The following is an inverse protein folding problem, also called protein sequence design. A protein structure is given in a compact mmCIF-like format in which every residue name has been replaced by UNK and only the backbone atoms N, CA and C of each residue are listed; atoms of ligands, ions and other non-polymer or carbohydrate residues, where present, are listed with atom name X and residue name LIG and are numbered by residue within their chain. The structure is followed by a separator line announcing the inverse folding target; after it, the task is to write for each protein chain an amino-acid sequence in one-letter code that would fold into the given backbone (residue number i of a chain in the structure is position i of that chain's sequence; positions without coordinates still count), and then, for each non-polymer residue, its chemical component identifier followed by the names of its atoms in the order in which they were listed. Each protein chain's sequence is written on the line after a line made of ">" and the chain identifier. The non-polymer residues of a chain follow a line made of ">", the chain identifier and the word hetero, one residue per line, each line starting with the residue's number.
data_IF_535365324576
#
_entry.id   IF_535365324576
#
_cell.length_a   1.000
_cell.length_b   1.000
_cell.length_c   1.000
_cell.angle_alpha   90.00
_cell.angle_beta   90.00
_cell.angle_gamma   90.00
#
_symmetry.space_group_name_H-M   'P 1'
#
loop_
_entity.id
_entity.type
_entity.pdbx_description
1 polymer ?
#
# COMPACT_ATOMS: atom_id res chain seq x y z
N UNK A 1 0.72 25.61 34.59
CA UNK A 1 0.40 24.60 33.36
C UNK A 1 -1.42 24.85 33.42
N UNK A 2 -1.60 25.00 32.07
CA UNK A 2 -2.99 25.39 31.87
C UNK A 2 -3.61 24.11 31.65
N UNK A 3 -4.59 24.25 32.24
CA UNK A 3 -5.66 22.65 32.19
C UNK A 3 -6.01 23.41 30.49
N UNK A 4 -6.20 22.06 30.15
CA UNK A 4 -6.49 22.06 28.76
C UNK A 4 -8.66 21.78 29.35
N UNK A 5 -8.99 22.74 28.87
CA UNK A 5 -10.54 22.95 29.19
C UNK A 5 -10.96 21.58 28.25
N UNK A 6 -11.98 21.14 29.03
CA UNK A 6 -13.11 20.39 28.18
C UNK A 6 -13.73 21.34 27.17
N UNK A 7 -13.20 21.70 25.95
CA UNK A 7 -14.58 22.10 24.82
C UNK A 7 -15.21 20.80 24.67
N UNK A 8 -16.56 21.00 24.50
CA UNK A 8 -17.61 19.97 24.22
C UNK A 8 -17.66 19.75 22.42
N UNK A 9 -16.41 19.45 22.33
CA UNK A 9 -15.66 18.89 20.69
C UNK A 9 -16.15 17.85 20.53
N UNK A 10 -17.99 17.26 20.37
CA UNK A 10 -18.30 16.25 19.55
C UNK A 10 -17.99 17.06 18.25
N UNK A 11 -17.27 16.68 16.96
CA UNK A 11 -16.79 16.62 16.14
C UNK A 11 -17.13 15.27 15.54
N UNK A 12 -18.50 15.53 14.73
CA UNK A 12 -18.90 14.44 14.44
C UNK A 12 -17.29 13.44 13.10
N UNK A 13 -17.52 12.14 13.16
CA UNK A 13 -16.48 11.49 12.40
C UNK A 13 -16.88 11.92 10.91
N UNK A 14 -17.34 13.06 10.33
CA UNK A 14 -17.82 13.61 9.16
C UNK A 14 -17.21 14.30 9.21
N UNK A 15 -16.22 15.35 9.99
CA UNK A 15 -15.32 15.93 10.29
C UNK A 15 -13.71 15.72 10.08
N UNK A 16 -13.62 14.65 10.25
CA UNK A 16 -12.49 14.10 10.46
C UNK A 16 -11.68 13.21 9.38
N UNK A 17 -11.72 13.94 8.44
CA UNK A 17 -11.15 13.38 7.10
C UNK A 17 -9.67 14.35 6.12
N UNK A 18 -9.17 13.53 5.81
CA UNK A 18 -7.58 14.17 5.16
C UNK A 18 -8.37 15.39 3.85
N UNK A 19 -7.77 16.54 3.95
CA UNK A 19 -8.69 17.30 3.26
C UNK A 19 -7.58 17.35 2.09
N UNK A 20 -8.02 17.34 -0.05
CA UNK A 20 -7.52 17.27 -0.80
C UNK A 20 -6.87 18.85 -0.58
N UNK A 21 -5.78 19.38 -1.15
CA UNK A 21 -5.14 20.60 -1.51
C UNK A 21 -4.55 20.79 -2.66
N UNK A 22 -4.83 21.13 -3.88
CA UNK A 22 -4.07 21.85 -5.07
C UNK A 22 -3.23 23.04 -4.87
N UNK A 23 -2.66 22.97 -4.21
CA UNK A 23 -1.24 24.09 -4.78
C UNK A 23 -1.01 24.53 -5.74
N UNK A 24 -0.66 25.35 -6.38
CA UNK A 24 -0.04 25.12 -7.74
C UNK A 24 1.49 25.24 -7.90
N UNK A 25 1.62 24.22 -8.83
CA UNK A 25 3.13 24.13 -9.24
C UNK A 25 3.57 25.18 -10.38
N UNK A 26 4.65 26.19 -9.23
CA UNK A 26 4.98 26.66 -10.34
C UNK A 26 6.67 26.47 -11.34
N UNK A 27 7.13 25.53 -11.08
CA UNK A 27 8.00 24.49 -11.80
C UNK A 27 8.26 23.72 -11.20
N UNK A 28 8.84 22.91 -11.98
CA UNK A 28 8.93 21.22 -11.58
C UNK A 28 10.05 20.62 -12.53
N UNK A 29 11.29 19.83 -12.45
CA UNK A 29 12.32 19.43 -13.21
C UNK A 29 12.55 17.82 -12.14
N UNK A 30 13.50 17.11 -12.79
CA UNK A 30 13.33 16.03 -12.63
C UNK A 30 15.08 16.11 -12.04
N UNK A 31 14.80 15.56 -11.12
CA UNK A 31 16.62 15.92 -10.31
C UNK A 31 17.77 14.86 -10.44
N UNK A 32 17.53 13.88 -10.38
CA UNK A 32 17.70 12.34 -10.40
C UNK A 32 16.85 11.72 -11.00
N UNK A 33 17.39 10.64 -12.26
CA UNK A 33 16.61 9.77 -12.93
C UNK A 33 16.70 7.99 -12.29
N UNK A 34 16.25 7.45 -11.39
CA UNK A 34 16.86 5.99 -11.26
C UNK A 34 16.39 5.39 -12.26
N UNK A 35 16.61 3.95 -11.57
CA UNK A 35 16.22 2.73 -12.86
C UNK A 35 14.17 2.34 -12.21
N UNK A 36 13.91 2.54 -11.21
CA UNK A 36 12.52 2.60 -10.34
C UNK A 36 11.81 3.44 -10.51
N UNK A 37 12.44 4.82 -9.89
CA UNK A 37 11.99 5.86 -9.98
C UNK A 37 12.41 7.06 -9.94
N UNK A 38 12.14 8.29 -10.09
CA UNK A 38 12.48 9.59 -10.22
C UNK A 38 12.86 10.09 -8.55
N UNK A 39 13.40 10.96 -8.51
CA UNK A 39 13.59 12.27 -7.67
C UNK A 39 13.01 13.30 -8.59
N UNK A 40 11.85 13.87 -7.89
CA UNK A 40 11.48 15.62 -8.49
C UNK A 40 11.52 16.38 -7.65
N UNK A 41 12.15 17.58 -7.74
CA UNK A 41 11.80 18.83 -7.34
C UNK A 41 10.55 19.71 -8.11
N UNK A 42 10.01 20.13 -7.35
CA UNK A 42 8.52 21.21 -7.16
C UNK A 42 8.86 22.07 -6.28
N UNK A 43 8.41 23.59 -7.39
CA UNK A 43 8.38 24.46 -6.47
C UNK A 43 6.93 24.92 -6.42
N UNK A 44 6.30 24.87 -5.59
CA UNK A 44 4.90 25.42 -5.19
C UNK A 44 4.32 26.50 -4.41
N UNK A 45 3.48 27.50 -5.03
CA UNK A 45 2.84 28.12 -4.01
C UNK A 45 1.42 27.62 -3.12
N UNK A 46 1.70 27.81 -2.07
CA UNK A 46 0.61 27.32 -1.28
C UNK A 46 -0.17 28.51 -0.49
N UNK A 47 -0.01 30.16 -1.40
CA UNK A 47 -1.09 30.89 -1.40
C UNK A 47 -0.24 31.69 -0.42
N UNK A 48 0.47 31.83 0.72
CA UNK A 48 1.33 32.98 1.48
C UNK A 48 2.67 32.94 1.57
N UNK A 49 3.15 31.59 0.71
CA UNK A 49 4.62 31.53 0.50
C UNK A 49 5.09 30.46 -0.49
N UNK A 50 5.94 30.73 -1.46
CA UNK A 50 6.58 29.82 -2.26
C UNK A 50 7.52 28.39 -1.33
N UNK A 51 7.51 26.92 -1.78
CA UNK A 51 8.25 26.33 -1.19
C UNK A 51 8.98 25.54 -2.18
N UNK A 52 10.27 24.84 -1.97
CA UNK A 52 10.48 23.60 -2.75
C UNK A 52 10.30 22.33 -1.91
N UNK A 53 10.10 21.23 -2.89
CA UNK A 53 10.21 20.03 -2.46
C UNK A 53 10.57 19.00 -3.38
N UNK A 54 11.55 17.99 -2.62
CA UNK A 54 12.13 17.37 -2.92
C UNK A 54 11.42 16.15 -3.00
N UNK A 55 10.86 14.86 -3.92
CA UNK A 55 10.47 13.63 -3.05
C UNK A 55 10.60 12.35 -4.42
N UNK A 56 10.52 11.23 -4.21
CA UNK A 56 10.82 10.34 -5.25
C UNK A 56 9.16 10.13 -5.88
N UNK A 57 9.33 9.91 -7.19
CA UNK A 57 8.30 10.21 -7.80
C UNK A 57 7.37 8.84 -8.35
N UNK A 58 6.65 8.08 -7.21
CA UNK A 58 6.59 5.95 -7.52
C UNK A 58 4.61 6.21 -8.04
N UNK A 59 5.00 5.55 -8.50
CA UNK A 59 3.68 4.72 -9.24
C UNK A 59 2.37 4.58 -8.53
N UNK A 60 2.51 4.48 -7.22
CA UNK A 60 1.87 3.55 -5.99
C UNK A 60 1.87 2.71 -6.17
N UNK A 61 1.56 1.65 -5.29
CA UNK A 61 1.10 0.24 -4.98
C UNK A 61 0.19 -0.44 -4.81
N UNK A 62 0.09 -1.68 -4.86
CA UNK A 62 -1.39 -2.33 -4.32
C UNK A 62 -0.69 -3.57 -2.99
N UNK A 63 -1.00 -3.75 -2.22
CA UNK A 63 -0.84 -4.84 -1.41
C UNK A 63 -2.11 -6.24 -1.45
N UNK A 64 -2.02 -7.17 -1.24
CA UNK A 64 -3.07 -8.06 -0.91
C UNK A 64 -3.01 -9.01 0.66
N UNK A 65 -3.82 -8.99 1.42
CA UNK A 65 -3.95 -9.74 2.65
C UNK A 65 -4.77 -10.38 2.17
N UNK A 66 -4.62 -11.72 1.93
CA UNK A 66 -5.42 -13.22 1.07
C UNK A 66 -5.28 -13.68 2.47
N UNK A 67 -6.72 -14.53 2.64
CA UNK A 67 -6.82 -14.93 4.01
C UNK A 67 -8.14 -16.33 3.54
N UNK A 68 -7.76 -17.44 4.12
CA UNK A 68 -8.80 -18.33 4.45
C UNK A 68 -10.05 -18.63 5.16
N UNK A 69 -10.02 -20.29 5.21
CA UNK A 69 -11.21 -19.92 5.54
C UNK A 69 -10.95 -20.10 7.71
N UNK A 70 -9.65 -20.77 8.05
CA UNK A 70 -9.58 -20.87 9.00
C UNK A 70 -8.55 -19.52 10.18
N UNK A 71 -9.20 -18.57 9.47
CA UNK A 71 -8.24 -17.04 9.43
C UNK A 71 -6.75 -17.28 9.34
N UNK A 72 -5.86 -17.69 8.53
CA UNK A 72 -4.80 -17.59 7.91
C UNK A 72 -4.30 -16.59 7.05
N UNK A 73 -3.41 -15.98 7.20
CA UNK A 73 -2.72 -14.68 6.48
C UNK A 73 -1.94 -15.77 5.64
N UNK A 74 -1.76 -15.40 4.04
CA UNK A 74 -0.66 -16.05 3.22
C UNK A 74 0.56 -14.48 3.97
N UNK A 75 1.80 -14.92 3.99
CA UNK A 75 2.77 -13.85 3.90
C UNK A 75 4.08 -14.70 2.81
N UNK A 76 4.92 -13.65 2.57
CA UNK A 76 6.02 -13.82 1.24
C UNK A 76 7.03 -13.18 1.94
N UNK A 77 8.16 -13.47 1.77
CA UNK A 77 9.56 -13.25 2.62
C UNK A 77 10.20 -13.02 1.69
N UNK A 78 10.98 -11.35 1.42
CA UNK A 78 11.65 -11.30 0.50
C UNK A 78 12.96 -10.59 1.16
N UNK A 79 14.16 -10.74 0.55
CA UNK A 79 15.30 -9.70 1.12
C UNK A 79 14.57 -7.77 0.33
N UNK A 80 15.02 -7.26 1.41
CA UNK A 80 15.06 -5.32 1.14
C UNK A 80 16.12 -4.98 1.34
N UNK A 81 17.10 -4.91 0.28
CA UNK A 81 18.34 -3.80 0.50
C UNK A 81 18.59 -2.47 1.13
N UNK A 82 17.32 -1.51 0.83
CA UNK A 82 17.86 -0.02 1.91
C UNK A 82 17.98 -0.60 3.11
N UNK A 83 17.13 -1.64 4.08
CA UNK A 83 17.14 -1.92 5.27
C UNK A 83 17.98 -3.64 5.47
N UNK A 84 18.49 -3.67 4.84
CA UNK A 84 19.13 -5.11 4.71
C UNK A 84 18.66 -6.25 5.26
N UNK A 85 17.06 -6.76 5.40
CA UNK A 85 16.19 -7.65 5.96
C UNK A 85 15.79 -8.11 5.05
N UNK A 86 15.57 -9.68 5.47
CA UNK A 86 14.39 -10.59 5.10
C UNK A 86 13.19 -10.08 5.43
N UNK A 87 12.32 -9.58 5.10
CA UNK A 87 11.42 -9.03 6.20
C UNK A 87 10.14 -10.02 5.06
N UNK A 88 9.57 -10.67 6.50
CA UNK A 88 7.79 -10.85 6.12
C UNK A 88 6.96 -10.00 5.57
N UNK A 89 5.88 -10.31 4.54
CA UNK A 89 5.53 -9.16 3.92
C UNK A 89 4.04 -9.90 3.52
N UNK A 90 3.08 -9.24 2.81
CA UNK A 90 2.15 -9.40 2.32
C UNK A 90 2.50 -9.16 0.58
N UNK A 91 2.16 -10.35 -0.30
CA UNK A 91 1.86 -10.01 -2.05
C UNK A 91 1.70 -8.82 -2.29
N UNK A 92 2.45 -7.99 -3.20
CA UNK A 92 2.68 -6.50 -3.31
C UNK A 92 3.31 -6.61 -4.60
N UNK A 93 2.81 -5.43 -5.23
CA UNK A 93 3.30 -4.67 -6.56
C UNK A 93 2.83 -3.58 -6.94
N UNK A 94 3.73 -3.20 -7.85
CA UNK A 94 3.51 -1.38 -8.41
C UNK A 94 2.32 -1.39 -9.77
N UNK A 95 2.13 -0.25 -9.22
CA UNK A 95 1.33 0.31 -10.41
C UNK A 95 1.58 0.46 -11.71
N UNK A 96 2.66 0.17 -12.27
CA UNK A 96 3.25 0.53 -13.73
C UNK A 96 2.68 0.20 -15.16
N UNK A 97 1.86 -0.49 -15.06
CA UNK A 97 0.97 -0.65 -16.26
C UNK A 97 0.11 0.04 -17.06
N UNK A 98 0.27 0.18 -17.46
CA UNK A 98 -0.46 1.62 -17.62
C UNK A 98 -2.24 1.24 -18.20
N UNK A 99 -3.01 1.40 -17.82
CA UNK A 99 -4.41 1.09 -17.89
C UNK A 99 -4.76 -0.34 -17.00
N UNK A 100 -4.15 -0.57 -16.25
CA UNK A 100 -4.02 -1.44 -15.22
C UNK A 100 -4.71 -0.85 -14.31
N UNK A 101 -6.24 -1.65 -13.60
CA UNK A 101 -6.89 -1.36 -12.63
C UNK A 101 -6.46 -1.73 -11.21
N UNK A 102 -6.30 -1.20 -9.91
CA UNK A 102 -5.46 -1.41 -9.03
C UNK A 102 -6.11 -3.12 -8.50
N UNK A 103 -7.22 -3.36 -8.56
CA UNK A 103 -7.87 -4.51 -7.81
C UNK A 103 -7.00 -5.69 -9.04
N UNK A 104 -6.69 -4.95 -10.73
CA UNK A 104 -6.22 -6.09 -11.66
C UNK A 104 -4.51 -6.39 -10.82
N UNK A 105 -3.93 -5.44 -10.93
CA UNK A 105 -2.90 -5.64 -10.26
C UNK A 105 -2.71 -6.29 -8.95
N UNK A 106 -3.48 -6.48 -8.06
CA UNK A 106 -3.19 -6.97 -7.00
C UNK A 106 -3.68 -8.66 -7.30
N UNK A 107 -4.43 -8.28 -8.44
CA UNK A 107 -4.76 -9.88 -8.33
C UNK A 107 -4.04 -10.65 -9.15
N UNK A 108 -2.96 -10.09 -10.02
CA UNK A 108 -1.81 -10.49 -10.50
C UNK A 108 -0.69 -10.77 -9.83
N UNK A 109 -0.49 -9.85 -8.70
CA UNK A 109 0.63 -9.92 -8.36
C UNK A 109 0.47 -11.15 -7.09
N UNK A 110 -0.82 -11.16 -6.92
CA UNK A 110 -1.13 -12.72 -5.96
C UNK A 110 -0.98 -13.73 -6.77
N UNK A 111 -0.88 -14.15 -7.95
CA UNK A 111 -0.97 -14.89 -8.34
C UNK A 111 0.79 -15.47 -8.82
N UNK A 112 1.27 -14.33 -9.22
CA UNK A 112 3.07 -14.35 -9.47
C UNK A 112 3.96 -13.95 -8.44
N UNK A 113 3.71 -13.57 -7.30
CA UNK A 113 4.42 -14.13 -6.31
C UNK A 113 3.69 -14.89 -4.94
N UNK A 114 2.83 -15.93 -5.46
CA UNK A 114 2.12 -17.02 -4.51
C UNK A 114 1.38 -17.61 -4.70
N UNK A 115 1.45 -17.64 -6.28
CA UNK A 115 0.78 -18.74 -6.95
C UNK A 115 -1.09 -19.24 -6.87
N UNK A 116 -1.69 -17.84 -6.00
CA UNK A 116 -2.70 -18.09 -5.44
C UNK A 116 -3.31 -17.03 -5.98
N UNK A 117 -5.25 -17.17 -5.87
CA UNK A 117 -6.23 -16.45 -6.64
C UNK A 117 -7.34 -16.63 -5.16
N UNK A 118 -8.03 -15.80 -6.28
CA UNK A 118 -9.13 -15.60 -4.72
C UNK A 118 -10.10 -15.18 -5.52
N UNK A 119 -11.45 -15.84 -4.69
CA UNK A 119 -12.69 -15.53 -5.57
C UNK A 119 -13.55 -13.40 -4.98
N UNK A 120 -13.28 -13.55 -3.47
CA UNK A 120 -13.69 -12.55 -3.02
C UNK A 120 -13.13 -11.48 -2.59
N UNK A 121 -12.69 -10.21 -2.89
CA UNK A 121 -12.17 -9.24 -2.91
C UNK A 121 -12.95 -7.50 -2.34
N UNK A 122 -12.29 -7.28 -1.21
CA UNK A 122 -12.73 -5.55 -1.21
C UNK A 122 -11.25 -4.72 -0.90
N UNK A 123 -11.71 -3.52 -0.91
CA UNK A 123 -10.71 -2.47 -0.09
C UNK A 123 -10.27 -2.65 1.32
N UNK A 124 -10.14 -3.33 2.19
CA UNK A 124 -9.31 -2.95 3.00
C UNK A 124 -9.26 -1.98 3.80
N UNK A 125 -8.27 -1.14 3.45
CA UNK A 125 -7.27 0.22 3.54
C UNK A 125 -6.28 0.79 2.49
N UNK A 126 -5.77 1.57 2.97
CA UNK A 126 -5.16 2.28 2.16
C UNK A 126 -4.17 3.46 3.02
N UNK A 127 -3.28 3.77 2.78
CA UNK A 127 -2.11 4.80 3.20
C UNK A 127 -1.31 5.22 2.27
N UNK A 128 -0.48 6.40 2.58
CA UNK A 128 0.53 7.15 1.91
C UNK A 128 1.86 6.39 2.91
N UNK A 129 3.06 5.94 2.22
CA UNK A 129 4.32 4.81 3.05
C UNK A 129 4.86 6.08 3.60
N UNK A 130 5.11 7.30 2.91
CA UNK A 130 5.99 8.48 3.88
C UNK A 130 5.79 9.50 2.95
N UNK A 131 4.58 10.28 2.98
CA UNK A 131 3.70 11.91 2.75
C UNK A 131 5.08 12.88 2.35
N UNK A 132 5.89 12.75 3.30
CA UNK A 132 7.08 13.78 3.24
C UNK A 132 8.27 13.21 2.32
N UNK A 133 8.23 12.38 1.79
CA UNK A 133 9.46 11.82 1.08
C UNK A 133 8.88 11.15 -0.44
N UNK A 134 7.94 10.79 -0.85
CA UNK A 134 7.24 10.27 -1.64
C UNK A 134 5.79 10.48 -1.87
N UNK A 135 5.57 10.43 -2.78
CA UNK A 135 4.39 10.34 -3.19
C UNK A 135 3.50 8.65 -3.52
N UNK A 136 3.93 7.99 -2.87
CA UNK A 136 3.67 6.29 -2.83
C UNK A 136 2.49 6.57 -1.89
N UNK A 137 1.12 5.84 -2.74
CA UNK A 137 -0.08 5.60 -1.80
C UNK A 137 -0.10 4.03 -1.93
N UNK A 138 -0.41 3.32 -1.08
CA UNK A 138 -0.88 1.86 -0.96
C UNK A 138 -1.97 1.16 -0.90
N UNK A 139 -2.48 0.77 -1.37
CA UNK A 139 -4.17 0.09 -1.77
C UNK A 139 -3.62 -1.62 -0.68
N UNK A 140 -4.15 -2.24 0.37
CA UNK A 140 -4.48 -3.25 0.63
C UNK A 140 -5.91 -3.54 0.46
N UNK A 141 -6.22 -4.93 -0.39
CA UNK A 141 -6.96 -5.56 -0.42
C UNK A 141 -7.39 -6.77 0.42
N UNK A 142 -8.36 -7.25 0.91
CA UNK A 142 -8.38 -8.20 1.36
C UNK A 142 -9.30 -9.15 0.66
N UNK A 143 -8.63 -10.39 0.40
CA UNK A 143 -8.80 -11.44 -0.60
C UNK A 143 -8.94 -12.76 0.19
N UNK A 144 -10.53 -13.46 -0.20
CA UNK A 144 -10.69 -14.46 0.08
C UNK A 144 -11.50 -15.91 -0.74
N UNK A 145 -11.89 -17.00 -0.03
CA UNK A 145 -11.53 -17.90 -0.92
C UNK A 145 -10.07 -18.21 -1.80
N UNK A 146 -9.22 -18.08 -1.12
CA UNK A 146 -7.62 -18.46 -1.79
C UNK A 146 -8.05 -19.50 -2.25
N UNK A 147 -7.37 -20.18 -3.39
CA UNK A 147 -6.85 -21.14 -3.76
C UNK A 147 -5.90 -20.60 -5.00
N UNK A 148 -4.86 -21.89 -4.75
CA UNK A 148 -4.06 -22.12 -5.78
C UNK A 148 -4.33 -22.01 -7.43
N UNK A 149 -3.52 -21.38 -8.21
CA UNK A 149 -3.81 -20.38 -9.41
C UNK A 149 -4.02 -21.81 -9.95
N UNK A 150 -3.35 -22.72 -10.29
CA UNK A 150 -2.88 -24.44 -11.10
C UNK A 150 -1.54 -23.92 -11.94
N UNK A 151 -1.15 -22.52 -12.16
CA UNK A 151 -0.15 -22.80 -12.65
C UNK A 151 0.86 -21.66 -11.56
N UNK A 152 1.89 -22.74 -11.66
CA UNK A 152 3.46 -21.86 -11.66
C UNK A 152 4.15 -20.77 -11.90
N UNK A 153 4.26 -19.42 -11.54
CA UNK A 153 4.76 -18.59 -12.15
C UNK A 153 6.05 -18.92 -12.52
N UNK A 154 6.70 -18.40 -13.27
CA UNK A 154 8.26 -18.57 -13.63
C UNK A 154 8.78 -17.05 -12.70
N UNK A 155 9.21 -17.19 -11.34
CA UNK A 155 9.71 -16.18 -10.34
C UNK A 155 11.33 -15.78 -11.32
N UNK A 156 11.20 -14.59 -11.58
CA UNK A 156 12.80 -13.74 -11.76
C UNK A 156 13.38 -12.79 -11.02
N UNK A 157 14.55 -13.15 -11.07
CA UNK A 157 15.72 -11.96 -10.09
C UNK A 157 15.43 -12.08 -9.00
N UNK A 158 14.89 -11.26 -8.17
CA UNK A 158 14.99 -11.26 -6.77
C UNK A 158 13.98 -11.83 -5.63
N UNK A 159 12.86 -12.55 -6.85
CA UNK A 159 11.37 -13.38 -6.67
C UNK A 159 12.09 -14.85 -6.25
N UNK A 160 13.02 -15.26 -6.57
CA UNK A 160 13.29 -16.95 -7.15
C UNK A 160 13.29 -17.46 -5.96
N UNK A 161 13.69 -17.07 -4.99
CA UNK A 161 13.96 -17.42 -3.52
C UNK A 161 12.80 -17.16 -2.48
N UNK A 162 11.71 -16.83 -2.73
CA UNK A 162 10.87 -16.55 -2.17
C UNK A 162 10.19 -17.32 -1.59
N UNK A 163 9.89 -17.08 0.12
CA UNK A 163 8.95 -17.95 1.00
C UNK A 163 7.76 -17.60 1.20
N UNK A 164 7.13 -18.50 0.97
CA UNK A 164 5.64 -18.40 0.91
C UNK A 164 4.81 -19.66 2.26
N UNK A 165 4.33 -18.30 2.88
CA UNK A 165 3.39 -19.40 4.20
C UNK A 165 2.38 -18.46 4.81
N UNK A 166 1.48 -19.69 5.41
CA UNK A 166 0.13 -19.06 5.66
C UNK A 166 0.79 -19.45 7.19
N UNK A 167 0.01 -17.94 8.06
CA UNK A 167 0.14 -17.70 9.28
C UNK A 167 -0.71 -17.75 10.12
N UNK A 168 -1.84 -17.90 11.01
CA UNK A 168 -2.75 -17.56 12.09
C UNK A 168 -2.73 -15.77 12.19
N UNK A 169 -3.68 -15.00 11.82
CA UNK A 169 -3.87 -13.59 11.71
C UNK A 169 -3.57 -13.25 13.35
N UNK A 170 -4.06 -13.71 14.52
CA UNK A 170 -3.34 -13.29 15.67
C UNK A 170 -2.01 -13.51 15.51
N UNK A 171 -1.63 -14.55 15.24
CA UNK A 171 0.46 -14.97 15.07
C UNK A 171 1.49 -13.46 15.09
N UNK A 172 0.65 -12.92 13.53
CA UNK A 172 1.17 -11.73 12.76
C UNK A 172 1.18 -10.39 13.89
N UNK A 173 -0.12 -10.66 13.89
CA UNK A 173 -0.60 -8.90 14.70
C UNK A 173 0.64 -9.15 15.72
N UNK A 174 0.50 -10.66 17.01
CA UNK A 174 1.14 -10.30 17.98
C UNK A 174 2.69 -10.23 17.31
N UNK A 175 3.37 -10.52 16.06
CA UNK A 175 4.62 -10.04 15.60
C UNK A 175 4.66 -8.97 15.40
N UNK A 176 3.70 -8.12 14.76
CA UNK A 176 3.66 -6.76 14.81
C UNK A 176 3.85 -5.66 16.05
N UNK A 177 2.88 -6.39 17.02
CA UNK A 177 2.97 -5.73 18.39
C UNK A 177 4.40 -5.92 19.18
N UNK A 178 5.69 -7.46 18.80
CA UNK A 178 6.50 -7.30 19.51
C UNK A 178 7.52 -6.78 18.42
N UNK A 179 7.40 -6.15 18.02
CA UNK A 179 8.57 -5.46 16.92
C UNK A 179 9.09 -6.27 15.73
N UNK A 180 8.65 -7.52 16.19
CA UNK A 180 9.48 -8.98 14.96
C UNK A 180 8.70 -8.66 13.39
N UNK A 181 7.86 -7.88 13.48
CA UNK A 181 7.27 -7.65 12.18
C UNK A 181 6.91 -6.36 12.01
N UNK A 182 7.46 -5.51 10.55
CA UNK A 182 8.03 -4.58 10.28
C UNK A 182 7.12 -3.88 9.31
N UNK A 183 7.22 -4.57 8.22
CA UNK A 183 6.71 -4.24 7.15
C UNK A 183 5.60 -3.41 7.49
N UNK A 184 5.38 -1.73 6.80
CA UNK A 184 4.67 -1.55 6.51
C UNK A 184 3.23 -2.02 6.57
N UNK A 185 2.93 -1.95 5.32
CA UNK A 185 1.80 -3.35 4.23
C UNK A 185 1.18 -4.32 5.39
N UNK A 186 1.70 -5.19 5.57
CA UNK A 186 1.63 -6.12 6.66
C UNK A 186 1.03 -5.72 7.96
N UNK A 187 1.67 -4.65 8.44
CA UNK A 187 0.98 -4.33 9.80
C UNK A 187 0.01 -3.30 10.03
N UNK A 188 -0.06 -2.36 8.41
CA UNK A 188 -1.77 -1.98 8.61
C UNK A 188 -2.57 -2.99 8.31
N UNK A 189 -2.40 -3.92 7.33
CA UNK A 189 -3.41 -4.76 6.80
C UNK A 189 -3.59 -5.71 8.06
N UNK A 190 -2.78 -5.94 8.79
CA UNK A 190 -3.59 -7.40 10.03
C UNK A 190 -3.90 -6.84 11.20
N UNK A 191 -3.42 -5.28 11.51
CA UNK A 191 -4.56 -4.38 11.99
C UNK A 191 -5.91 -4.00 11.99
N UNK A 192 -6.08 -3.77 10.31
CA UNK A 192 -7.05 -3.35 10.04
C UNK A 192 -8.23 -4.22 9.32
N UNK A 193 -7.35 -5.66 9.54
CA UNK A 193 -8.38 -6.80 9.36
C UNK A 193 -9.01 -7.21 10.78
N UNK A 194 -7.72 -7.42 11.67
CA UNK A 194 -8.42 -7.35 13.64
C UNK A 194 -9.78 -6.39 13.68
N UNK A 195 -9.26 -4.96 13.17
CA UNK A 195 -10.39 -4.12 13.82
C UNK A 195 -11.29 -4.41 12.85
N UNK A 196 -11.67 -4.51 11.26
CA UNK A 196 -12.58 -4.51 10.81
C UNK A 196 -13.15 -5.90 11.09
N UNK A 197 -12.46 -7.44 11.45
CA UNK A 197 -13.65 -8.35 11.69
C UNK A 197 -14.23 -8.27 13.22
N UNK A 198 -13.55 -7.16 14.20
CA UNK A 198 -14.57 -6.98 15.60
C UNK A 198 -15.95 -6.28 15.10
N UNK A 199 -16.07 -5.71 13.56
CA UNK A 199 -17.25 -5.14 13.80
C UNK A 199 -17.89 -6.39 12.03
N UNK A 200 -17.71 -7.36 12.03
CA UNK A 200 -17.96 -8.18 11.05
C UNK A 200 -17.97 -7.76 9.46
N UNK A 201 -16.82 -7.01 9.88
CA UNK A 201 -16.09 -6.64 8.50
C UNK A 201 -16.64 -5.19 7.49
N UNK A 202 -17.61 -4.87 8.17
CA UNK A 202 -18.88 -3.78 7.81
C UNK A 202 -18.36 -3.07 7.23
N UNK A 203 -16.80 -2.34 7.63
CA UNK A 203 -16.13 -1.23 7.08
C UNK A 203 -15.68 -1.37 5.57
N UNK A 204 -15.37 -2.78 5.03
CA UNK A 204 -15.34 -3.06 3.79
C UNK A 204 -15.49 -2.02 2.61
N UNK A 205 -14.46 -1.73 1.60
CA UNK A 205 -15.11 -1.07 0.77
C UNK A 205 -15.33 -2.08 -0.37
N UNK A 206 -15.70 -1.71 -1.47
CA UNK A 206 -16.24 -2.36 -2.89
C UNK A 206 -14.80 -2.49 -3.42
N UNK A 207 -14.50 -3.49 -4.13
CA UNK A 207 -12.95 -3.39 -4.79
C UNK A 207 -12.38 -2.99 -5.98
N UNK A 208 -13.76 -2.02 -6.55
CA UNK A 208 -13.25 -1.23 -7.65
C UNK A 208 -13.90 -0.04 -7.04
N UNK A 209 -13.87 0.40 -5.49
CA UNK A 209 -14.00 1.97 -4.87
C UNK A 209 -12.68 2.44 -5.48
N UNK A 210 -13.38 3.68 -5.99
CA UNK A 210 -12.48 5.16 -6.59
C UNK A 210 -10.58 5.02 -5.65
N UNK A 211 -9.94 5.02 -6.49
CA UNK A 211 -8.53 4.81 -5.83
C UNK A 211 -8.26 6.33 -5.97
N UNK A 212 -7.85 6.97 -4.21
CA UNK A 212 -7.31 8.11 -3.69
C UNK A 212 -6.23 8.38 -4.43
N UNK A 213 -5.82 8.46 -5.93
CA UNK A 213 -4.70 8.93 -6.15
C UNK A 213 -5.04 10.14 -6.79
N UNK A 214 -4.42 11.12 -6.06
CA UNK A 214 -4.51 12.50 -6.93
C UNK A 214 -3.88 13.03 -8.08
N UNK A 215 -4.53 13.65 -8.83
CA UNK A 215 -4.01 13.95 -10.09
C UNK A 215 -2.66 13.66 -9.97
N UNK A 216 -1.96 13.91 -9.59
CA UNK A 216 -0.51 13.93 -9.51
C UNK A 216 -0.14 12.41 -10.02
N UNK A 217 -0.17 11.74 -9.49
CA UNK A 217 0.02 10.27 -9.95
C UNK A 217 -0.45 10.14 -11.67
N UNK A 218 -1.06 10.90 -12.08
CA UNK A 218 -1.47 10.18 -13.38
C UNK A 218 -0.75 10.78 -14.62
N UNK A 219 0.99 11.18 -14.21
CA UNK A 219 1.82 11.16 -15.09
C UNK A 219 2.82 10.05 -15.15
N UNK A 220 2.87 9.77 -16.71
CA UNK A 220 3.28 8.07 -16.79
C UNK A 220 4.79 7.74 -16.57
N UNK A 221 4.81 7.30 -16.07
CA UNK A 221 6.59 6.90 -16.16
C UNK A 221 6.91 6.50 -17.54
N UNK A 222 8.31 7.30 -18.31
CA UNK A 222 8.71 7.33 -19.11
C UNK A 222 8.65 5.40 -20.14
N UNK A 223 7.44 4.65 -19.79
CA UNK A 223 7.71 3.27 -20.10
C UNK A 223 8.97 2.24 -19.66
N UNK A 224 9.20 2.76 -18.30
CA UNK A 224 10.40 1.60 -17.77
C UNK A 224 9.23 0.66 -17.33
N UNK A 225 9.37 -0.29 -17.87
CA UNK A 225 8.98 -1.61 -17.07
C UNK A 225 9.66 -1.89 -15.91
N UNK A 226 9.15 -1.68 -14.38
CA UNK A 226 9.39 -2.02 -13.53
C UNK A 226 9.56 -3.75 -13.34
N UNK A 227 10.96 -4.19 -13.59
CA UNK A 227 11.47 -5.37 -13.79
C UNK A 227 12.59 -4.83 -12.81
#
# INVERSE_FOLDING_TARGET
>A
MPELGASDDRRTLDELADEPYAATVVDSEVVYRGRVWDVRRDTVDIGHSTIVREYVDHTGAVAVLAMDDEERVLLIKQYRHPIRTRDWELPAGLLDLQGESPLKAAQRELAEEADAVADTWNVLTEFASTPGGNNEVIRIYLARGVRHAGETFAREEEEADIEVRWVPLDEVVRGVLERRLRNAPLSLGVLAAVASRSTGYESLGPADAPFQRGSWLTRPLDGRASR
#
